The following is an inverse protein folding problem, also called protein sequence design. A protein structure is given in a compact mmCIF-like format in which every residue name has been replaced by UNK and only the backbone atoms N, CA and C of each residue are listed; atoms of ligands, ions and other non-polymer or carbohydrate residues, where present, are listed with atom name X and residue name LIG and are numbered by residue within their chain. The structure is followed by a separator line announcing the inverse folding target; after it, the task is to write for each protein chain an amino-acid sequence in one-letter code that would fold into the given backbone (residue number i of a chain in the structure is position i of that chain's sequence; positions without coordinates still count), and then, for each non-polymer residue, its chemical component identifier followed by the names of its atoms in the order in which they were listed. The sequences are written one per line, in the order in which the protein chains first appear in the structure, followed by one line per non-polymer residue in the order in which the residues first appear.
data_IF_934683741010
#
_entry.id   IF_934683741010
#
_cell.length_a   1.000
_cell.length_b   1.000
_cell.length_c   1.000
_cell.angle_alpha   90.00
_cell.angle_beta   90.00
_cell.angle_gamma   90.00
#
_symmetry.space_group_name_H-M   'P 1'
#
loop_
_entity.id
_entity.type
_entity.pdbx_description
1 polymer ?
#
# COMPACT_ATOMS: atom_id res chain seq x y z
N UNK A 1 -48.24 4.38 24.26
CA UNK A 1 -47.53 5.28 23.15
C UNK A 1 -45.60 5.75 23.50
N UNK A 2 -45.17 4.22 23.08
CA UNK A 2 -43.36 4.11 23.81
C UNK A 2 -42.56 4.67 22.44
N UNK A 3 -41.96 5.64 22.20
CA UNK A 3 -41.13 5.16 20.97
C UNK A 3 -39.90 4.75 21.50
N UNK A 4 -39.73 3.63 20.96
CA UNK A 4 -38.47 3.03 20.83
C UNK A 4 -37.09 4.03 20.14
N UNK A 5 -36.28 4.34 20.58
CA UNK A 5 -35.25 5.10 20.18
C UNK A 5 -34.29 4.17 19.82
N UNK A 6 -34.10 3.68 18.68
CA UNK A 6 -32.76 2.53 18.30
C UNK A 6 -31.44 3.80 18.15
N UNK A 7 -30.80 3.46 19.09
CA UNK A 7 -29.25 4.28 19.59
C UNK A 7 -28.25 3.06 18.60
N UNK A 8 -28.36 3.90 17.26
CA UNK A 8 -27.12 3.21 16.24
C UNK A 8 -25.59 3.26 16.80
N UNK A 9 -24.82 2.89 17.94
CA UNK A 9 -23.39 2.65 18.13
C UNK A 9 -22.48 2.33 17.04
N UNK A 10 -22.47 3.96 16.43
CA UNK A 10 -21.33 4.01 15.23
C UNK A 10 -19.78 4.07 15.92
N UNK A 11 -19.47 3.04 16.06
CA UNK A 11 -18.06 3.34 16.15
C UNK A 11 -16.99 4.41 15.37
N UNK A 12 -16.43 4.96 15.83
CA UNK A 12 -15.96 6.30 15.25
C UNK A 12 -14.58 5.50 14.83
N UNK A 13 -14.60 5.01 13.29
CA UNK A 13 -13.42 5.08 12.24
C UNK A 13 -12.22 5.84 12.95
N UNK A 14 -11.35 5.58 13.55
CA UNK A 14 -10.53 7.31 13.88
C UNK A 14 -9.42 6.96 12.62
N UNK A 15 -9.48 7.96 11.69
CA UNK A 15 -9.06 7.89 10.51
C UNK A 15 -8.35 9.12 11.33
N UNK A 16 -7.29 8.75 11.57
CA UNK A 16 -6.10 10.01 11.98
C UNK A 16 -5.83 10.47 10.86
N UNK A 17 -6.16 11.43 10.45
CA UNK A 17 -5.81 12.87 9.58
C UNK A 17 -4.80 13.70 10.14
N UNK A 18 -3.80 13.05 9.89
CA UNK A 18 -2.56 14.16 10.10
C UNK A 18 -2.90 15.43 8.91
N UNK A 19 -3.55 16.40 9.61
CA UNK A 19 -3.60 18.01 9.43
C UNK A 19 -2.57 18.71 9.69
N UNK A 20 -2.06 18.52 8.33
CA UNK A 20 -0.43 19.46 8.80
C UNK A 20 -1.46 20.96 9.19
N UNK A 21 -0.62 21.14 10.21
CA UNK A 21 -0.50 22.98 10.77
C UNK A 21 0.78 23.09 10.09
N UNK A 22 0.84 24.04 9.62
CA UNK A 22 1.69 25.01 9.46
C UNK A 22 2.18 25.69 10.77
N UNK A 23 2.81 24.76 11.55
CA UNK A 23 3.51 25.90 12.98
C UNK A 23 5.10 25.45 13.19
N UNK A 24 5.73 26.76 13.21
CA UNK A 24 7.48 27.38 13.35
C UNK A 24 7.73 25.69 13.42
N UNK A 25 8.58 24.98 12.79
CA UNK A 25 9.14 23.97 13.41
C UNK A 25 10.02 24.22 14.49
N UNK A 26 9.84 23.56 15.54
CA UNK A 26 10.58 23.59 16.74
C UNK A 26 12.51 23.18 15.98
N UNK A 27 13.32 23.45 16.87
CA UNK A 27 14.46 23.79 16.94
C UNK A 27 14.88 21.75 17.10
N UNK A 28 14.58 21.45 17.50
CA UNK A 28 14.60 19.87 18.49
C UNK A 28 14.23 18.44 17.69
N UNK A 29 13.47 18.58 16.65
CA UNK A 29 13.54 17.77 15.60
C UNK A 29 11.77 17.15 15.43
N UNK A 30 11.39 16.83 14.49
CA UNK A 30 9.94 16.41 14.35
C UNK A 30 9.71 14.79 15.01
N UNK A 31 9.23 14.75 15.53
CA UNK A 31 8.67 13.12 15.54
C UNK A 31 7.32 12.93 15.07
N UNK A 32 7.14 12.03 14.73
CA UNK A 32 6.13 11.24 13.62
C UNK A 32 5.68 9.50 14.40
N UNK A 33 4.48 9.38 14.28
CA UNK A 33 4.22 8.28 14.29
C UNK A 33 2.79 7.66 13.48
N UNK A 34 3.34 6.26 13.58
CA UNK A 34 3.04 5.85 11.92
C UNK A 34 2.37 4.97 12.55
N UNK A 35 1.37 4.18 12.00
CA UNK A 35 0.50 2.92 12.33
C UNK A 35 0.65 1.68 10.92
N UNK A 36 1.54 1.20 10.61
CA UNK A 36 1.93 0.04 9.47
C UNK A 36 0.98 -0.89 9.26
N UNK A 37 0.53 -1.67 8.46
CA UNK A 37 0.91 -2.88 8.39
C UNK A 37 1.91 -3.63 7.68
N UNK A 38 2.32 -4.56 7.92
CA UNK A 38 3.39 -5.28 7.37
C UNK A 38 3.16 -6.63 7.06
N UNK A 39 4.43 -7.46 6.72
CA UNK A 39 4.38 -9.01 6.34
C UNK A 39 5.61 -9.09 7.01
N UNK A 40 5.74 -10.28 7.92
CA UNK A 40 6.54 -10.72 8.33
C UNK A 40 6.49 -12.23 8.16
N UNK A 41 7.56 -12.80 7.36
CA UNK A 41 8.02 -14.11 6.50
C UNK A 41 9.17 -15.11 7.17
N UNK A 42 9.26 -15.95 6.91
CA UNK A 42 10.95 -16.86 7.04
C UNK A 42 11.60 -16.48 5.80
N UNK A 43 13.01 -16.29 6.45
CA UNK A 43 14.16 -16.31 4.74
C UNK A 43 13.95 -17.05 3.87
N UNK A 44 13.71 -18.65 4.41
CA UNK A 44 14.00 -19.63 3.59
C UNK A 44 12.78 -19.88 2.66
N UNK A 45 11.46 -19.55 3.24
CA UNK A 45 9.87 -19.39 2.71
C UNK A 45 9.69 -20.58 3.07
N UNK A 46 9.96 -21.25 3.48
CA UNK A 46 9.34 -22.75 4.81
C UNK A 46 8.20 -22.52 5.18
N UNK A 47 8.19 -21.00 6.23
CA UNK A 47 6.77 -20.18 6.85
C UNK A 47 5.55 -19.93 5.42
N UNK A 48 4.80 -19.75 6.27
CA UNK A 48 3.57 -18.86 5.26
C UNK A 48 3.66 -17.31 5.87
N UNK A 49 3.82 -16.63 5.18
CA UNK A 49 3.66 -15.04 5.36
C UNK A 49 2.53 -14.90 6.27
N UNK A 50 2.97 -14.09 7.28
CA UNK A 50 1.83 -13.64 8.25
C UNK A 50 1.93 -11.96 8.07
N UNK A 51 0.27 -11.47 7.96
CA UNK A 51 0.73 -10.05 7.79
C UNK A 51 -0.03 -9.52 9.63
N UNK A 52 0.58 -8.19 9.79
CA UNK A 52 -0.20 -7.59 10.87
C UNK A 52 -0.90 -6.64 10.51
N UNK A 53 -1.36 -5.52 11.30
CA UNK A 53 -1.58 -4.15 10.83
C UNK A 53 -2.03 -3.48 12.53
N UNK A 54 -1.71 -2.23 12.22
CA UNK A 54 -1.70 -1.20 13.45
C UNK A 54 -0.76 -1.19 14.27
N UNK A 55 0.24 -1.88 14.03
CA UNK A 55 1.68 -2.13 14.07
C UNK A 55 2.72 -0.21 14.36
N UNK A 56 2.63 0.15 15.62
CA UNK A 56 3.23 1.81 15.81
C UNK A 56 4.29 1.64 15.42
N UNK A 57 4.70 2.45 14.70
CA UNK A 57 6.38 3.06 14.49
C UNK A 57 6.51 4.18 14.31
N UNK A 58 7.44 4.58 15.46
CA UNK A 58 8.30 5.91 15.08
C UNK A 58 9.47 6.89 14.35
N UNK A 59 9.00 7.46 13.76
CA UNK A 59 10.37 7.97 13.41
C UNK A 59 10.68 9.71 14.21
N UNK A 60 12.03 9.75 14.35
CA UNK A 60 12.01 11.10 14.72
C UNK A 60 13.58 11.46 14.27
N UNK A 61 13.30 13.02 13.73
CA UNK A 61 13.76 13.57 12.40
C UNK A 61 14.30 15.05 13.09
N UNK A 62 15.89 14.72 12.76
CA UNK A 62 16.33 16.29 12.91
C UNK A 62 17.04 16.44 11.76
N UNK A 63 16.03 17.88 11.50
CA UNK A 63 17.07 18.11 10.50
C UNK A 63 18.29 19.15 10.35
N UNK A 64 18.38 19.87 11.23
CA UNK A 64 19.88 20.68 11.48
C UNK A 64 20.97 19.59 11.28
N UNK A 65 21.03 18.09 11.57
CA UNK A 65 21.57 16.95 11.70
C UNK A 65 21.34 16.09 10.11
N UNK A 66 20.44 16.24 9.20
CA UNK A 66 19.64 15.26 8.43
C UNK A 66 20.06 13.49 9.08
N UNK A 67 19.51 13.67 10.50
CA UNK A 67 19.29 12.68 10.89
C UNK A 67 18.10 11.99 11.52
N UNK A 68 17.70 10.71 11.14
CA UNK A 68 16.35 9.88 11.65
C UNK A 68 16.86 9.22 12.34
N UNK A 69 15.79 8.71 13.37
CA UNK A 69 15.74 7.27 14.76
C UNK A 69 14.53 7.02 13.94
N UNK A 70 14.31 5.38 13.90
CA UNK A 70 13.17 4.50 13.91
C UNK A 70 12.76 3.41 15.09
N UNK A 71 11.52 3.37 15.56
CA UNK A 71 11.11 2.75 17.42
C UNK A 71 10.12 1.78 16.59
N UNK A 72 9.95 0.89 17.55
CA UNK A 72 8.28 0.21 17.81
C UNK A 72 8.30 -0.23 18.85
N UNK A 73 7.10 0.22 19.56
CA UNK A 73 6.66 0.01 21.11
C UNK A 73 6.74 -1.51 20.80
N UNK A 74 6.03 -2.06 20.06
CA UNK A 74 5.78 -3.38 20.02
C UNK A 74 5.72 -3.94 18.98
N UNK A 75 6.13 -4.80 18.01
CA UNK A 75 5.52 -6.03 16.99
C UNK A 75 5.50 -7.13 16.94
N UNK A 76 4.48 -8.23 16.74
CA UNK A 76 4.71 -9.53 17.12
C UNK A 76 5.14 -10.36 16.18
N UNK A 77 6.02 -11.49 16.61
CA UNK A 77 6.58 -12.48 15.63
C UNK A 77 6.45 -13.91 16.29
N UNK A 78 5.78 -14.45 15.59
CA UNK A 78 5.03 -16.14 15.65
C UNK A 78 4.36 -15.98 16.52
N UNK A 79 3.77 -15.10 17.22
CA UNK A 79 2.04 -15.36 17.81
C UNK A 79 2.09 -15.22 19.16
N UNK A 80 3.74 -14.93 19.73
CA UNK A 80 3.98 -14.55 20.94
C UNK A 80 5.26 -13.54 21.26
N UNK A 81 6.14 -13.69 20.61
CA UNK A 81 7.14 -12.46 20.99
C UNK A 81 6.89 -10.79 20.56
N UNK A 82 6.51 -10.28 21.80
CA UNK A 82 6.31 -8.91 21.49
C UNK A 82 8.07 -8.20 21.36
N UNK A 83 8.02 -7.51 20.20
CA UNK A 83 9.42 -7.39 20.16
C UNK A 83 9.24 -5.11 20.30
N UNK A 84 10.29 -4.85 20.99
CA UNK A 84 10.53 -3.31 21.02
C UNK A 84 11.60 -3.20 20.47
N UNK A 85 12.01 -2.01 19.70
CA UNK A 85 13.49 -1.45 19.51
C UNK A 85 12.84 0.44 19.41
N UNK A 86 14.65 0.57 19.33
CA UNK A 86 14.43 2.12 19.37
C UNK A 86 15.86 2.28 18.74
N UNK A 87 16.26 2.80 17.03
CA UNK A 87 17.67 2.54 16.41
C UNK A 87 18.61 3.86 16.84
N UNK A 88 19.52 3.70 16.82
CA UNK A 88 20.76 4.93 16.72
C UNK A 88 20.20 6.15 15.79
N UNK A 89 20.97 6.96 16.18
CA UNK A 89 20.33 8.26 14.92
C UNK A 89 21.34 7.64 13.69
N UNK A 90 20.86 7.52 12.37
CA UNK A 90 21.76 7.18 11.32
C UNK A 90 20.86 8.44 10.37
N UNK A 91 21.98 8.68 9.38
CA UNK A 91 21.96 9.69 8.25
C UNK A 91 20.96 9.10 7.49
N UNK A 92 20.11 10.20 6.67
CA UNK A 92 19.07 10.28 5.87
C UNK A 92 19.73 10.95 4.43
N UNK A 93 19.07 10.13 3.45
CA UNK A 93 18.95 10.69 2.14
C UNK A 93 17.84 11.48 1.82
N UNK A 94 17.79 12.96 0.94
CA UNK A 94 16.54 13.65 0.77
C UNK A 94 16.66 13.72 -0.98
N UNK A 95 15.54 13.47 -1.64
CA UNK A 95 14.84 14.03 -2.57
C UNK A 95 14.18 14.83 -2.82
N UNK A 96 14.54 16.16 -3.13
CA UNK A 96 13.07 17.25 -3.41
C UNK A 96 12.78 16.79 -5.00
N UNK A 97 11.29 16.41 -4.88
CA UNK A 97 10.79 16.45 -6.52
C UNK A 97 10.47 17.73 -7.17
N UNK A 98 10.24 18.41 -8.00
CA UNK A 98 9.61 19.75 -8.66
C UNK A 98 8.36 19.61 -7.92
N UNK A 99 7.74 19.12 -7.77
CA UNK A 99 5.94 18.88 -7.12
C UNK A 99 5.83 19.37 -5.67
N UNK A 100 7.39 19.79 -5.12
CA UNK A 100 7.09 19.76 -3.83
C UNK A 100 7.10 18.98 -2.81
N UNK A 101 6.49 16.68 -3.42
CA UNK A 101 7.07 16.46 -2.78
C UNK A 101 8.71 16.11 -1.78
N UNK A 102 9.03 14.97 -1.30
CA UNK A 102 10.25 14.44 -0.98
C UNK A 102 10.28 12.95 -0.39
N UNK A 103 11.36 12.68 -1.08
CA UNK A 103 11.53 11.13 -0.52
C UNK A 103 12.69 11.50 0.58
N UNK A 104 12.63 10.53 1.40
CA UNK A 104 13.73 10.22 2.85
C UNK A 104 13.89 8.83 2.37
N UNK A 105 15.33 8.33 2.31
CA UNK A 105 15.90 6.65 2.51
C UNK A 105 17.18 6.94 3.46
N UNK A 106 17.50 5.67 3.89
CA UNK A 106 17.69 5.59 5.31
C UNK A 106 18.25 3.68 5.37
N UNK A 107 19.63 3.60 5.85
CA UNK A 107 19.46 2.24 6.30
C UNK A 107 20.18 1.98 7.56
N UNK A 108 19.76 0.85 8.52
CA UNK A 108 20.46 0.77 9.41
C UNK A 108 21.12 -0.75 9.55
N UNK A 109 22.48 -0.79 9.83
CA UNK A 109 22.68 -2.20 9.68
C UNK A 109 22.53 -3.22 10.87
N UNK A 110 22.58 -2.81 12.05
CA UNK A 110 21.57 -3.59 13.12
C UNK A 110 21.16 -2.50 14.10
N UNK A 111 20.24 -3.18 14.94
CA UNK A 111 19.18 -2.58 15.83
C UNK A 111 19.21 -3.38 17.20
N UNK A 112 19.32 -3.35 18.01
CA UNK A 112 19.46 -3.93 19.43
C UNK A 112 17.59 -4.01 19.93
N UNK A 113 16.99 -5.20 20.37
CA UNK A 113 15.48 -5.42 20.79
C UNK A 113 15.47 -5.90 21.79
N UNK A 114 14.66 -5.59 22.32
CA UNK A 114 13.86 -6.11 23.25
C UNK A 114 12.44 -7.42 23.10
N UNK A 115 12.89 -8.21 23.85
CA UNK A 115 11.53 -9.33 23.00
C UNK A 115 10.90 -9.83 24.49
N UNK A 116 9.45 -9.41 24.69
CA UNK A 116 9.05 -9.02 25.64
C UNK A 116 9.63 -8.37 27.27
N UNK A 117 10.04 -7.23 26.89
CA UNK A 117 10.54 -6.49 27.18
C UNK A 117 12.13 -6.41 27.81
N UNK A 118 12.56 -8.22 27.46
CA UNK A 118 14.00 -7.78 27.96
C UNK A 118 14.95 -8.39 26.66
N UNK A 119 15.81 -7.41 26.48
CA UNK A 119 16.82 -7.98 25.78
C UNK A 119 17.26 -8.87 25.52
N UNK A 120 17.18 -9.32 23.90
CA UNK A 120 16.92 -10.66 23.38
C UNK A 120 17.75 -10.67 21.56
N UNK A 121 18.57 -10.91 21.36
CA UNK A 121 19.20 -10.83 19.95
C UNK A 121 18.21 -11.83 19.19
N UNK A 122 17.31 -12.62 19.59
CA UNK A 122 16.52 -13.36 18.83
C UNK A 122 15.41 -12.12 18.37
N UNK A 123 15.21 -10.94 18.67
CA UNK A 123 14.01 -10.39 17.82
C UNK A 123 15.06 -8.96 17.24
N UNK A 124 16.71 -9.35 17.62
CA UNK A 124 17.08 -7.99 16.43
C UNK A 124 17.12 -7.86 15.10
N UNK A 125 16.99 -6.35 15.21
CA UNK A 125 16.74 -6.23 13.66
C UNK A 125 18.08 -6.15 12.59
N UNK A 126 18.23 -6.80 11.98
CA UNK A 126 19.18 -6.46 10.89
C UNK A 126 18.96 -5.88 9.31
N UNK A 127 20.13 -4.90 8.53
CA UNK A 127 19.52 -4.78 7.22
C UNK A 127 18.29 -3.76 7.18
N UNK A 128 18.05 -3.18 7.93
CA UNK A 128 16.80 -2.01 7.87
C UNK A 128 17.03 -1.07 6.91
N UNK A 129 15.97 -1.13 5.81
CA UNK A 129 16.10 -0.03 5.33
C UNK A 129 14.60 0.82 4.94
N UNK A 130 14.82 1.76 4.59
CA UNK A 130 13.53 2.73 4.55
C UNK A 130 13.53 3.52 3.63
N UNK A 131 12.28 3.51 3.10
CA UNK A 131 11.68 4.96 1.74
C UNK A 131 10.78 5.34 2.64
N UNK A 132 10.78 6.79 2.74
CA UNK A 132 9.68 7.67 3.37
C UNK A 132 9.88 8.65 2.29
N UNK A 133 8.39 8.82 2.05
CA UNK A 133 7.93 10.17 1.17
C UNK A 133 7.02 10.74 2.25
N UNK A 134 6.87 12.29 1.57
CA UNK A 134 6.42 12.82 2.30
C UNK A 134 5.26 13.67 1.18
N UNK A 135 4.01 14.23 1.84
CA UNK A 135 3.45 14.82 1.16
C UNK A 135 2.71 13.82 -0.38
N UNK A 136 2.49 12.74 0.38
CA UNK A 136 1.68 12.26 -0.45
C UNK A 136 0.38 12.79 -0.99
N UNK A 137 0.37 13.13 -2.29
CA UNK A 137 -1.09 13.66 -2.93
C UNK A 137 -1.62 12.74 -3.68
N UNK A 138 -3.13 12.52 -4.07
CA UNK A 138 -4.17 12.10 -4.78
C UNK A 138 -4.10 13.31 -5.43
N UNK A 139 -4.37 13.59 -7.18
CA UNK A 139 -4.97 14.67 -7.63
C UNK A 139 -6.52 14.83 -7.81
N UNK A 140 -7.04 16.05 -7.23
CA UNK A 140 -8.49 15.96 -7.25
C UNK A 140 -9.45 15.23 -8.56
N UNK A 141 -9.15 14.80 -9.47
CA UNK A 141 -9.16 13.95 -10.45
C UNK A 141 -9.16 12.61 -10.14
N UNK A 142 -8.46 12.19 -9.73
CA UNK A 142 -8.37 10.83 -8.76
C UNK A 142 -9.06 10.61 -7.24
N UNK A 143 -9.47 11.25 -6.86
CA UNK A 143 -10.19 11.41 -5.43
C UNK A 143 -11.33 10.76 -5.88
N UNK A 144 -11.67 10.03 -5.29
CA UNK A 144 -13.16 9.11 -5.60
C UNK A 144 -13.19 9.21 -4.15
N UNK A 145 -14.84 10.26 -3.88
CA UNK A 145 -15.24 10.37 -2.13
C UNK A 145 -13.90 10.35 -0.83
N UNK A 146 -12.92 10.93 -1.36
CA UNK A 146 -11.93 11.01 -0.34
C UNK A 146 -11.57 10.04 0.17
N UNK A 147 -11.57 9.11 -0.26
CA UNK A 147 -11.15 7.56 -0.06
C UNK A 147 -9.47 7.55 -0.30
N UNK A 148 -9.12 8.54 -0.81
CA UNK A 148 -7.32 8.21 -1.02
C UNK A 148 -7.41 9.76 -0.38
N UNK A 149 -6.94 9.34 1.50
CA UNK A 149 -6.39 10.43 2.11
C UNK A 149 -4.88 10.83 1.73
N UNK A 150 -5.02 12.18 1.91
CA UNK A 150 -3.27 12.18 1.96
C UNK A 150 -2.47 11.47 3.04
N UNK A 151 -1.21 11.33 2.72
CA UNK A 151 -0.36 11.07 3.67
C UNK A 151 1.13 10.80 3.10
N UNK A 152 1.94 10.16 4.43
CA UNK A 152 3.08 9.49 3.76
C UNK A 152 3.08 8.13 3.86
N UNK A 153 3.94 8.29 3.19
CA UNK A 153 4.38 6.24 2.26
C UNK A 153 5.57 6.09 3.47
N UNK A 154 5.55 4.85 3.81
CA UNK A 154 6.31 4.00 4.69
C UNK A 154 6.78 2.59 3.95
N UNK A 155 7.81 2.55 3.46
CA UNK A 155 8.20 1.35 2.55
C UNK A 155 9.63 0.44 3.69
N UNK A 156 9.32 -0.71 4.16
CA UNK A 156 10.58 -0.57 5.40
C UNK A 156 10.90 -1.82 4.75
N UNK A 157 11.61 -2.80 4.96
CA UNK A 157 12.87 -3.77 4.54
C UNK A 157 13.09 -4.26 5.70
N UNK A 158 13.58 -5.38 6.81
CA UNK A 158 14.52 -5.70 7.87
C UNK A 158 14.41 -7.38 7.66
N UNK A 159 15.34 -7.74 8.35
CA UNK A 159 15.83 -9.33 8.92
C UNK A 159 15.36 -9.34 10.38
N UNK A 160 14.08 -10.18 10.99
CA UNK A 160 14.39 -9.90 12.49
C UNK A 160 14.55 -11.26 12.93
N UNK A 161 15.79 -11.14 13.80
CA UNK A 161 16.61 -12.40 14.48
C UNK A 161 17.62 -12.66 13.13
N UNK A 162 17.72 -13.91 12.75
CA UNK A 162 18.16 -14.78 11.78
C UNK A 162 17.35 -15.31 11.05
N UNK A 163 15.55 -15.50 11.06
CA UNK A 163 14.75 -16.19 10.43
C UNK A 163 13.60 -14.85 9.77
N UNK A 164 13.53 -13.99 10.10
CA UNK A 164 12.53 -13.50 9.64
C UNK A 164 12.62 -12.47 9.01
N UNK A 165 12.14 -12.47 8.05
CA UNK A 165 12.11 -11.08 7.00
C UNK A 165 10.61 -9.80 7.42
N UNK A 166 11.12 -9.03 7.60
CA UNK A 166 10.04 -7.93 7.56
C UNK A 166 9.74 -7.09 6.80
N UNK A 167 8.66 -6.84 6.03
CA UNK A 167 8.87 -5.79 4.75
C UNK A 167 7.44 -5.12 5.51
N UNK A 168 6.69 -3.88 5.72
CA UNK A 168 5.77 -2.83 5.50
C UNK A 168 5.09 -2.89 4.08
N UNK A 169 4.52 -2.33 4.10
CA UNK A 169 3.70 -1.71 2.80
C UNK A 169 2.61 -0.63 3.05
N UNK A 170 1.84 0.62 2.74
CA UNK A 170 1.42 0.97 2.50
C UNK A 170 0.09 0.67 1.68
N UNK A 171 -0.94 0.87 2.92
CA UNK A 171 -2.32 0.67 2.95
C UNK A 171 -2.74 0.90 1.41
N UNK A 172 -1.97 1.91 0.85
CA UNK A 172 -2.71 2.78 0.13
C UNK A 172 -1.46 3.05 -1.21
N UNK A 173 -1.14 1.80 -2.49
CA UNK A 173 -0.31 2.26 -3.46
C UNK A 173 -1.12 2.50 -4.58
N UNK A 174 -0.27 3.44 -5.48
CA UNK A 174 -0.21 3.59 -7.07
C UNK A 174 0.84 3.21 -7.87
N UNK A 175 0.42 2.66 -9.03
CA UNK A 175 1.37 2.36 -9.98
C UNK A 175 0.77 2.89 -11.24
N UNK A 176 1.43 3.50 -12.03
CA UNK A 176 1.67 3.79 -13.51
C UNK A 176 2.29 2.92 -14.04
N UNK A 177 1.60 2.95 -15.33
CA UNK A 177 2.05 1.88 -16.61
C UNK A 177 1.43 1.81 -17.84
N UNK A 178 1.71 0.76 -18.33
CA UNK A 178 0.96 0.55 -19.83
C UNK A 178 0.24 -0.59 -19.80
N UNK A 179 -0.66 -0.51 -20.66
CA UNK A 179 -1.95 -1.54 -20.54
C UNK A 179 -2.03 -2.03 -22.03
N UNK A 180 -2.11 -3.75 -22.00
CA UNK A 180 -2.24 -4.00 -23.11
C UNK A 180 -3.35 -4.92 -23.61
N UNK A 181 -4.30 -4.83 -23.87
CA UNK A 181 -5.67 -5.54 -24.21
C UNK A 181 -5.82 -6.17 -25.76
N UNK A 182 -6.22 -7.07 -25.51
CA UNK A 182 -6.68 -8.18 -27.05
C UNK A 182 -7.81 -8.56 -26.95
N UNK A 183 -8.67 -8.43 -27.92
CA UNK A 183 -9.90 -9.04 -28.47
C UNK A 183 -10.29 -9.41 -29.42
N UNK A 184 -11.40 -10.11 -29.97
CA UNK A 184 -11.62 -10.48 -30.93
C UNK A 184 -12.89 -9.53 -31.85
N UNK A 185 -13.10 -9.06 -33.22
CA UNK A 185 -13.95 -8.13 -33.57
C UNK A 185 -13.89 -8.54 -35.07
N UNK A 186 -15.10 -9.03 -35.57
CA UNK A 186 -15.34 -9.64 -37.10
C UNK A 186 -14.57 -11.26 -37.27
N UNK A 187 -14.25 -11.67 -36.09
CA UNK A 187 -13.42 -12.94 -36.37
C UNK A 187 -11.95 -12.97 -36.24
N UNK A 188 -11.18 -11.59 -36.38
CA UNK A 188 -9.96 -11.02 -36.42
C UNK A 188 -9.54 -10.51 -35.08
N UNK A 189 -8.13 -10.98 -34.10
CA UNK A 189 -7.59 -10.46 -33.31
C UNK A 189 -6.68 -9.10 -33.67
N UNK A 190 -7.31 -8.59 -32.47
CA UNK A 190 -7.00 -7.00 -32.49
C UNK A 190 -6.52 -6.76 -31.16
N UNK A 191 -5.54 -5.94 -31.45
CA UNK A 191 -4.34 -5.44 -29.95
C UNK A 191 -4.63 -4.01 -29.69
N UNK A 192 -4.93 -3.54 -29.01
CA UNK A 192 -5.17 -2.04 -28.07
C UNK A 192 -4.03 -1.87 -27.06
N UNK A 193 -2.99 -1.12 -26.88
CA UNK A 193 -1.90 -0.85 -26.13
C UNK A 193 -2.44 1.07 -25.26
N UNK A 194 -2.32 1.18 -24.89
CA UNK A 194 -2.15 2.42 -23.93
C UNK A 194 -1.01 2.95 -22.59
N UNK A 195 -0.61 3.45 -22.84
CA UNK A 195 0.62 3.98 -22.11
C UNK A 195 0.16 4.84 -20.49
N UNK A 196 -1.25 5.28 -20.98
CA UNK A 196 -1.83 6.00 -19.43
C UNK A 196 -2.03 5.16 -18.18
N UNK A 197 -2.09 4.02 -17.75
CA UNK A 197 -2.79 3.29 -17.01
C UNK A 197 -2.43 3.92 -15.54
N UNK A 198 -3.01 3.89 -14.71
CA UNK A 198 -2.73 4.01 -13.55
C UNK A 198 -3.51 3.54 -12.78
N UNK A 199 -2.90 2.54 -11.59
CA UNK A 199 -3.49 1.61 -11.08
C UNK A 199 -3.65 1.64 -9.58
N UNK A 200 -4.92 2.52 -8.57
CA UNK A 200 -4.46 2.64 -7.53
C UNK A 200 -4.74 1.33 -6.45
N UNK A 201 -4.07 0.65 -5.38
CA UNK A 201 -4.77 -0.52 -4.26
C UNK A 201 -4.55 -0.25 -3.16
N UNK A 202 -6.22 0.17 -2.72
CA UNK A 202 -6.36 -0.13 -1.29
C UNK A 202 -6.62 -1.26 -0.45
N UNK A 203 -5.81 -2.04 0.54
CA UNK A 203 -5.92 -3.22 0.96
C UNK A 203 -6.35 -2.56 2.74
N UNK A 204 -7.68 -3.59 2.57
CA UNK A 204 -8.22 -3.58 3.77
C UNK A 204 -7.34 -5.28 4.71
N UNK A 205 -6.42 -4.62 6.16
CA UNK A 205 -5.76 -6.13 6.47
C UNK A 205 -6.47 -6.66 7.84
N UNK A 206 -7.77 -5.97 7.99
CA UNK A 206 -8.77 -6.65 9.06
C UNK A 206 -9.14 -7.74 8.25
N UNK A 207 -9.65 -7.96 7.02
CA UNK A 207 -10.20 -8.91 6.57
C UNK A 207 -9.81 -9.41 5.12
N UNK A 208 -8.61 -9.43 5.06
CA UNK A 208 -7.86 -9.49 3.62
C UNK A 208 -7.94 -9.47 2.69
N UNK A 209 -8.85 -7.86 2.45
CA UNK A 209 -9.49 -7.37 1.15
C UNK A 209 -8.90 -6.24 0.46
N UNK A 210 -9.09 -6.48 -0.73
CA UNK A 210 -8.51 -5.34 -1.01
C UNK A 210 -9.68 -4.20 -2.27
N UNK A 211 -9.52 -3.01 -2.17
CA UNK A 211 -9.97 -2.33 -3.68
C UNK A 211 -9.37 -1.90 -4.55
N UNK A 212 -9.31 -2.08 -5.76
CA UNK A 212 -8.73 -1.62 -7.03
C UNK A 212 -9.32 -0.83 -7.98
N UNK A 213 -8.62 0.89 -7.52
CA UNK A 213 -9.09 1.61 -8.75
C UNK A 213 -8.28 1.81 -10.11
N UNK A 214 -8.77 1.37 -11.10
CA UNK A 214 -8.16 1.23 -12.60
C UNK A 214 -8.58 3.07 -12.87
N UNK A 215 -7.89 3.56 -13.05
CA UNK A 215 -8.01 5.37 -13.70
C UNK A 215 -7.29 5.54 -15.20
N UNK A 216 -8.63 6.23 -15.82
CA UNK A 216 -8.22 6.58 -16.99
C UNK A 216 -8.35 5.31 -18.05
N UNK A 217 -8.50 4.16 -17.63
CA UNK A 217 -8.29 2.79 -18.51
C UNK A 217 -9.34 2.80 -19.86
N UNK A 218 -8.61 2.04 -20.62
CA UNK A 218 -9.58 1.72 -22.21
C UNK A 218 -9.20 0.84 -22.78
N UNK A 219 -9.93 -0.44 -22.87
CA UNK A 219 -10.02 -1.78 -23.39
C UNK A 219 -9.65 -1.92 -24.84
N UNK A 220 -10.24 -0.50 -25.61
CA UNK A 220 -10.11 -0.47 -27.50
C UNK A 220 -10.00 0.94 -27.39
N UNK A 221 -9.94 1.13 -28.82
CA UNK A 221 -9.35 2.52 -29.60
C UNK A 221 -10.84 3.21 -29.82
N UNK A 222 -11.73 2.75 -29.90
CA UNK A 222 -12.99 3.55 -29.70
C UNK A 222 -13.64 3.71 -28.52
N UNK A 223 -13.41 2.91 -27.57
CA UNK A 223 -14.21 3.26 -26.10
C UNK A 223 -13.36 4.52 -25.49
N UNK A 224 -14.77 5.05 -24.94
CA UNK A 224 -14.11 5.90 -24.09
C UNK A 224 -12.78 5.72 -22.63
N UNK A 225 -12.25 6.31 -21.97
CA UNK A 225 -11.72 6.70 -21.03
C UNK A 225 -12.84 6.46 -19.74
N UNK A 226 -12.06 4.99 -18.91
CA UNK A 226 -13.48 4.93 -17.92
C UNK A 226 -12.05 4.57 -16.53
N UNK A 227 -13.39 5.33 -15.44
CA UNK A 227 -12.70 5.12 -14.23
C UNK A 227 -13.65 4.36 -13.59
N UNK A 228 -13.04 3.06 -13.12
CA UNK A 228 -13.76 2.28 -12.24
C UNK A 228 -12.63 1.61 -10.74
N UNK A 229 -13.67 1.25 -9.62
CA UNK A 229 -13.72 0.62 -8.64
C UNK A 229 -13.49 -1.14 -8.57
N UNK A 230 -13.25 -2.02 -8.48
CA UNK A 230 -13.30 -3.41 -8.34
C UNK A 230 -13.09 -3.55 -6.89
N UNK A 231 -14.07 -4.03 -6.51
CA UNK A 231 -14.03 -3.66 -4.76
C UNK A 231 -14.10 -5.65 -3.92
N UNK A 232 -13.90 -5.75 -3.08
CA UNK A 232 -14.39 -7.08 -2.09
C UNK A 232 -13.23 -7.62 -2.41
N UNK A 233 -12.06 -7.46 -3.48
CA UNK A 233 -10.98 -8.67 -3.84
C UNK A 233 -10.29 -9.26 -2.53
N UNK A 234 -10.20 -10.48 -3.00
CA UNK A 234 -8.98 -11.34 -1.97
C UNK A 234 -7.26 -10.59 -2.28
N UNK A 235 -7.31 -10.55 -0.59
CA UNK A 235 -5.83 -10.68 -0.55
C UNK A 235 -4.95 -11.27 0.17
N UNK A 236 -4.12 -12.26 -0.77
CA UNK A 236 -3.01 -13.32 -0.25
C UNK A 236 -1.52 -12.36 -0.17
N UNK A 237 -1.22 -12.71 1.16
CA UNK A 237 0.83 -12.80 1.29
C UNK A 237 1.43 -13.50 1.03
N UNK A 238 2.54 -13.31 0.12
CA UNK A 238 3.55 -13.76 0.05
C UNK A 238 4.79 -13.70 0.39
N UNK A 239 6.12 -14.44 0.23
CA UNK A 239 7.25 -13.83 0.57
C UNK A 239 7.70 -13.09 -0.30
N UNK A 240 7.02 -12.68 -1.71
CA UNK A 240 7.45 -11.68 -2.31
C UNK A 240 6.57 -10.14 -2.86
N UNK A 241 6.01 -10.37 -1.56
CA UNK A 241 4.72 -9.21 -1.55
C UNK A 241 3.39 -9.38 -1.36
N UNK A 242 2.39 -9.27 -2.18
CA UNK A 242 0.90 -9.94 -2.00
C UNK A 242 0.38 -10.10 -3.71
N UNK A 243 -0.46 -10.75 -3.62
CA UNK A 243 -1.94 -10.75 -4.66
C UNK A 243 -3.07 -10.42 -4.45
N UNK A 244 -3.64 -9.80 -5.21
CA UNK A 244 -4.96 -9.29 -5.28
C UNK A 244 -5.82 -10.00 -6.42
N UNK A 245 -6.57 -10.53 -5.92
CA UNK A 245 -7.48 -11.77 -7.02
C UNK A 245 -9.08 -11.31 -7.08
N UNK A 246 -9.63 -11.17 -8.31
CA UNK A 246 -11.09 -11.98 -7.87
C UNK A 246 -11.79 -13.29 -7.59
N UNK A 247 -13.03 -12.95 -7.13
CA UNK A 247 -13.23 -14.27 -6.85
C UNK A 247 -14.01 -15.24 -8.33
N UNK A 248 -14.15 -16.37 -7.98
CA UNK A 248 -14.67 -17.07 -9.73
C UNK A 248 -15.54 -16.54 -10.18
N UNK A 249 -16.97 -16.06 -9.29
CA UNK A 249 -17.76 -15.44 -10.42
C UNK A 249 -16.98 -14.02 -10.90
N UNK A 250 -16.05 -13.57 -10.28
CA UNK A 250 -15.76 -12.53 -11.11
C UNK A 250 -16.24 -11.45 -10.13
N UNK A 251 -16.18 -9.88 -10.62
CA UNK A 251 -16.50 -8.92 -9.80
C UNK A 251 -17.52 -7.67 -11.08
N UNK A 252 -17.99 -7.07 -10.47
CA UNK A 252 -18.83 -5.86 -11.30
C UNK A 252 -18.21 -4.52 -10.51
N UNK A 253 -17.74 -3.89 -11.79
CA UNK A 253 -16.79 -2.68 -11.27
C UNK A 253 -17.90 -1.85 -11.12
N UNK A 254 -17.48 -0.57 -10.01
CA UNK A 254 -18.37 0.22 -10.16
C UNK A 254 -17.90 1.25 -10.18
N UNK A 255 -18.80 2.17 -10.95
CA UNK A 255 -18.25 3.82 -11.64
C UNK A 255 -18.86 5.05 -11.36
N UNK A 256 -18.34 6.22 -11.39
CA UNK A 256 -18.50 7.26 -10.80
C UNK A 256 -18.72 7.51 -9.52
N UNK A 257 -18.64 8.92 -9.00
CA UNK A 257 -18.74 8.97 -7.53
C UNK A 257 -19.76 8.32 -6.66
N UNK A 258 -20.89 7.89 -7.15
CA UNK A 258 -21.93 7.53 -6.69
C UNK A 258 -22.05 5.99 -6.80
N UNK A 259 -20.93 5.39 -7.16
CA UNK A 259 -20.08 4.36 -7.25
C UNK A 259 -21.32 2.85 -8.27
N UNK A 260 -21.67 3.71 -9.64
CA UNK A 260 -22.78 2.74 -9.77
C UNK A 260 -22.56 1.38 -10.03
N UNK A 261 -22.80 0.44 -9.94
CA UNK A 261 -22.25 -1.27 -10.96
C UNK A 261 -22.67 -0.59 -11.66
N UNK A 262 -21.56 -1.92 -12.82
CA UNK A 262 -21.50 -1.47 -14.37
C UNK A 262 -21.49 -3.14 -14.93
N UNK A 263 -22.62 -3.49 -14.80
CA UNK A 263 -22.06 -5.30 -15.26
C UNK A 263 -22.06 -5.57 -16.63
N UNK A 264 -22.16 -4.48 -17.49
CA UNK A 264 -21.59 -5.01 -18.78
C UNK A 264 -20.09 -4.67 -18.95
N UNK A 265 -19.38 -4.56 -17.39
CA UNK A 265 -17.75 -4.44 -17.81
C UNK A 265 -17.20 -5.62 -16.98
N UNK A 266 -18.03 -6.53 -16.31
CA UNK A 266 -17.61 -7.66 -15.00
C UNK A 266 -16.45 -7.94 -15.40
N UNK A 267 -15.69 -8.16 -14.76
CA UNK A 267 -13.79 -8.68 -14.48
C UNK A 267 -14.33 -10.12 -14.54
N UNK A 268 -14.12 -10.79 -15.13
CA UNK A 268 -14.26 -12.62 -15.26
C UNK A 268 -12.96 -12.98 -14.63
N UNK A 269 -11.91 -12.15 -14.83
CA UNK A 269 -10.68 -12.71 -13.82
C UNK A 269 -10.04 -11.40 -13.76
N UNK A 270 -9.67 -11.46 -12.33
CA UNK A 270 -8.48 -10.27 -11.80
C UNK A 270 -7.82 -10.56 -11.21
N UNK A 271 -6.24 -10.53 -11.47
CA UNK A 271 -5.07 -10.88 -10.49
C UNK A 271 -4.18 -9.81 -10.64
N UNK A 272 -4.03 -9.14 -9.40
CA UNK A 272 -2.27 -8.36 -9.84
C UNK A 272 -1.09 -8.61 -8.64
N UNK A 273 -0.68 -9.63 -8.97
CA UNK A 273 0.86 -9.41 -7.96
C UNK A 273 1.58 -8.19 -8.22
N UNK A 274 2.13 -7.80 -6.68
CA UNK A 274 2.67 -6.80 -6.40
C UNK A 274 4.06 -7.26 -5.30
N UNK A 275 4.99 -7.02 -6.08
CA UNK A 275 6.71 -8.04 -5.92
C UNK A 275 7.75 -6.67 -6.13
N UNK A 276 8.85 -7.39 -5.77
CA UNK A 276 9.77 -6.53 -5.89
C UNK A 276 10.39 -6.04 -4.84
N UNK A 277 11.62 -5.34 -4.61
CA UNK A 277 12.22 -4.83 -3.76
C UNK A 277 11.45 -3.60 -3.46
N UNK A 278 11.29 -3.28 -2.20
CA UNK A 278 10.01 -2.15 -1.67
C UNK A 278 8.84 -2.31 -2.28
N UNK A 279 8.22 -3.57 -2.94
CA UNK A 279 7.10 -3.25 -3.75
C UNK A 279 6.53 -2.48 -5.10
N UNK A 280 7.93 -2.41 -5.56
CA UNK A 280 7.51 -1.39 -6.64
C UNK A 280 7.30 -1.80 -7.75
N UNK A 281 6.68 -2.55 -8.25
CA UNK A 281 6.15 -3.29 -9.28
C UNK A 281 4.68 -3.97 -9.16
N UNK A 282 3.93 -3.70 -9.80
CA UNK A 282 2.30 -4.72 -10.37
C UNK A 282 2.65 -5.15 -12.12
N UNK A 283 2.43 -6.65 -12.04
CA UNK A 283 1.98 -7.06 -12.91
C UNK A 283 0.46 -7.17 -12.70
N UNK A 284 -0.56 -7.07 -13.59
CA UNK A 284 -1.99 -7.48 -13.79
C UNK A 284 -2.25 -8.27 -15.13
N UNK A 285 -2.85 -9.30 -14.37
CA UNK A 285 -3.87 -10.01 -15.48
C UNK A 285 -5.24 -9.87 -15.22
N UNK A 286 -6.43 -9.81 -16.40
CA UNK A 286 -7.83 -9.49 -16.25
C UNK A 286 -8.35 -9.85 -17.74
N UNK A 287 -9.82 -10.01 -17.32
CA UNK A 287 -10.64 -10.86 -18.35
C UNK A 287 -12.15 -9.76 -17.87
N UNK A 288 -12.06 -9.14 -19.14
CA UNK A 288 -13.18 -7.63 -18.52
C UNK A 288 -14.59 -8.53 -19.87
N UNK A 289 -16.07 -8.45 -19.58
CA UNK A 289 -17.02 -8.65 -20.45
C UNK A 289 -16.99 -9.83 -20.94
N UNK A 290 -15.92 -10.96 -20.98
CA UNK A 290 -15.45 -12.24 -21.47
C UNK A 290 -14.99 -12.15 -22.77
N UNK A 291 -14.46 -10.90 -22.96
CA UNK A 291 -14.44 -10.61 -24.60
C UNK A 291 -12.76 -9.81 -24.25
N UNK A 292 -12.23 -9.27 -24.03
CA UNK A 292 -10.84 -8.14 -23.26
C UNK A 292 -10.23 -9.01 -22.34
N UNK A 293 -9.20 -9.61 -23.23
CA UNK A 293 -8.24 -10.33 -22.18
C UNK A 293 -6.98 -9.16 -22.24
N UNK A 294 -6.96 -8.96 -21.15
CA UNK A 294 -5.64 -7.37 -20.73
C UNK A 294 -4.62 -7.44 -19.71
N UNK A 295 -3.49 -7.08 -20.07
CA UNK A 295 -2.52 -7.10 -19.13
C UNK A 295 -1.96 -5.66 -18.59
N UNK A 296 -1.61 -5.16 -17.47
CA UNK A 296 -1.24 -4.39 -17.00
C UNK A 296 0.17 -4.76 -16.52
N UNK A 297 1.60 -3.69 -17.04
CA UNK A 297 2.66 -3.29 -15.96
C UNK A 297 2.65 -2.20 -15.56
N UNK A 298 3.08 -2.25 -14.35
CA UNK A 298 2.78 -0.76 -13.38
C UNK A 298 4.39 -0.56 -12.73
N UNK A 299 4.51 0.28 -13.01
CA UNK A 299 5.82 0.74 -11.32
C UNK A 299 5.29 2.21 -10.39
N UNK A 300 5.54 1.46 -9.10
CA UNK A 300 5.19 2.42 -8.04
C UNK A 300 5.51 3.83 -8.07
N UNK A 301 4.51 4.41 -8.07
CA UNK A 301 4.33 6.02 -8.65
C UNK A 301 4.35 7.05 -7.60
N UNK A 302 5.13 7.44 -6.75
CA UNK A 302 4.71 8.84 -5.87
C UNK A 302 3.76 9.57 -6.68
N UNK A 303 2.58 9.43 -6.02
CA UNK A 303 1.08 10.34 -6.55
C UNK A 303 1.64 11.81 -6.64
N UNK A 304 2.30 12.89 -7.93
CA UNK A 304 2.45 13.85 -8.22
C UNK A 304 1.46 14.73 -8.41
N UNK A 305 1.70 16.22 -7.48
CA UNK A 305 1.04 17.14 -8.00
C UNK A 305 0.77 17.45 -9.61
#
# INVERSE_FOLDING_TARGET
MLKKILLFASLPLVLVSCKGEESDIPSNGVKKEYYLSYLLTSLDGSEQPTAFYNVPFTFKYEYDNNTITVGSSRFEVNGNKKISFDSDAVKFTSTNYENGSSAMEFSVAEIYSKVNGVADASGNLSNLNCLLTNNYYCPDEWRFNDRFPLGDMIIMNAVVGEKYKLRTFPLLSCFSGSTTTSFSMGGQEQQYNSDSGLFAVSINPANNTAEVGLYNVKFAAQMPQLTMFLKDLKVEYTNEGYVVSAPAEGVVPVVGNDQIPYPDYIFNTFNLVCSGDNLASIDVDFTVAGRFAGEFQGTYTPLRY
#
